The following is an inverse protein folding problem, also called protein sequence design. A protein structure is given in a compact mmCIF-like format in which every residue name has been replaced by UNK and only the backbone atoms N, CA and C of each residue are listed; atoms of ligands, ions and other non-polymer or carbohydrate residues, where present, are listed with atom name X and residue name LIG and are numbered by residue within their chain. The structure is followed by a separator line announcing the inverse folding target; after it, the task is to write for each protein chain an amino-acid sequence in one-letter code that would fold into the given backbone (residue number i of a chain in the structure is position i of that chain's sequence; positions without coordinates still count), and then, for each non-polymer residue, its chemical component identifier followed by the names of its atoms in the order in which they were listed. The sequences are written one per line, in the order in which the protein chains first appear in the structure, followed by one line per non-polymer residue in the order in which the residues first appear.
data_IF_006570944963
#
_entry.id   IF_006570944963
#
_cell.length_a   1.000
_cell.length_b   1.000
_cell.length_c   1.000
_cell.angle_alpha   90.00
_cell.angle_beta   90.00
_cell.angle_gamma   90.00
#
_symmetry.space_group_name_H-M   'P 1'
#
loop_
_entity.id
_entity.type
_entity.pdbx_description
1 polymer ?
#
# COMPACT_ATOMS: atom_id res chain seq x y z
N UNK A 1 18.95 -17.98 11.87
CA UNK A 1 18.30 -18.70 13.29
C UNK A 1 17.69 -19.57 12.97
N UNK A 2 17.84 -20.73 14.55
CA UNK A 2 17.11 -22.27 14.01
C UNK A 2 16.47 -22.32 13.47
N UNK A 3 15.76 -23.76 13.03
CA UNK A 3 14.97 -24.29 11.74
C UNK A 3 14.29 -25.41 12.73
N UNK A 4 15.46 -26.28 13.34
CA UNK A 4 15.26 -27.15 14.39
C UNK A 4 13.93 -27.19 15.30
N UNK A 5 13.60 -28.48 15.51
CA UNK A 5 12.46 -28.33 16.77
C UNK A 5 13.10 -28.18 17.88
N UNK A 6 13.19 -27.13 18.74
CA UNK A 6 13.76 -27.12 20.12
C UNK A 6 13.56 -28.36 21.35
N UNK A 7 12.85 -29.04 21.25
CA UNK A 7 12.94 -30.29 21.89
C UNK A 7 13.47 -31.44 21.70
N UNK A 8 14.22 -30.93 20.33
CA UNK A 8 15.37 -32.13 19.58
C UNK A 8 16.68 -31.28 20.18
N UNK A 9 16.82 -31.45 21.49
CA UNK A 9 18.25 -30.41 21.80
C UNK A 9 19.50 -31.12 21.25
N UNK A 10 19.63 -32.49 20.33
CA UNK A 10 20.55 -32.86 19.98
C UNK A 10 20.76 -32.09 18.96
N UNK A 11 19.60 -32.14 17.56
CA UNK A 11 19.41 -31.08 16.88
C UNK A 11 20.09 -29.83 16.78
N UNK A 12 18.99 -29.10 17.89
CA UNK A 12 18.88 -27.73 17.88
C UNK A 12 20.82 -27.43 18.08
N UNK A 13 21.38 -27.98 18.97
CA UNK A 13 22.84 -27.96 19.72
C UNK A 13 23.91 -28.32 18.52
N UNK A 14 23.57 -28.97 17.84
CA UNK A 14 24.29 -29.13 16.07
C UNK A 14 24.14 -28.07 15.57
N UNK A 15 22.84 -27.47 15.15
CA UNK A 15 22.85 -26.53 14.34
C UNK A 15 22.90 -25.08 14.49
N UNK A 16 22.94 -24.60 16.07
CA UNK A 16 23.42 -24.07 16.58
C UNK A 16 25.19 -23.56 16.35
N UNK A 17 25.48 -25.20 16.87
CA UNK A 17 27.05 -24.72 16.21
C UNK A 17 27.57 -24.84 15.01
N UNK A 18 26.86 -25.38 13.62
CA UNK A 18 26.93 -25.25 12.47
C UNK A 18 26.72 -22.95 12.19
N UNK A 19 25.87 -22.44 12.54
CA UNK A 19 25.83 -21.43 12.51
C UNK A 19 26.92 -20.62 13.34
N UNK A 20 27.06 -20.96 14.29
CA UNK A 20 27.96 -19.74 15.28
C UNK A 20 29.55 -20.05 14.00
N UNK A 21 30.01 -21.94 13.99
CA UNK A 21 31.15 -21.68 12.70
C UNK A 21 31.09 -21.04 11.28
N UNK A 22 30.07 -21.01 10.95
CA UNK A 22 29.68 -19.96 9.60
C UNK A 22 30.01 -18.83 10.11
N UNK A 23 30.35 -18.22 11.79
CA UNK A 23 30.93 -16.68 11.75
C UNK A 23 29.08 -16.06 12.26
N UNK A 24 28.29 -16.59 13.25
CA UNK A 24 26.83 -15.72 13.45
C UNK A 24 27.09 -15.10 14.78
N UNK A 25 27.32 -13.92 15.19
CA UNK A 25 27.41 -13.29 16.53
C UNK A 25 26.51 -13.72 17.41
N UNK A 26 24.86 -14.14 17.00
CA UNK A 26 24.10 -14.17 17.87
C UNK A 26 23.10 -15.39 17.16
N UNK A 27 22.44 -16.52 18.23
CA UNK A 27 21.88 -16.87 17.46
C UNK A 27 20.50 -17.23 17.95
N UNK A 28 19.33 -16.71 17.09
CA UNK A 28 17.88 -17.28 17.91
C UNK A 28 17.09 -18.32 18.25
N UNK A 29 16.57 -18.61 18.85
CA UNK A 29 15.78 -20.00 19.01
C UNK A 29 14.55 -19.82 18.97
N UNK A 30 13.23 -20.95 18.41
CA UNK A 30 11.77 -20.27 18.76
C UNK A 30 11.47 -21.04 20.19
N UNK A 31 10.88 -20.45 21.19
CA UNK A 31 10.78 -21.05 22.13
C UNK A 31 9.06 -21.06 22.49
N UNK A 32 8.18 -21.42 22.05
CA UNK A 32 6.69 -21.59 22.34
C UNK A 32 6.26 -21.97 23.41
N UNK A 33 6.02 -23.37 24.70
CA UNK A 33 5.72 -23.55 25.65
C UNK A 33 7.10 -24.26 26.38
N UNK A 34 6.55 -24.50 27.37
CA UNK A 34 7.16 -24.96 28.76
C UNK A 34 8.12 -26.46 28.57
N UNK A 35 7.85 -27.07 27.60
CA UNK A 35 9.05 -28.27 26.94
C UNK A 35 10.03 -27.68 26.52
N UNK A 36 10.09 -26.51 25.14
CA UNK A 36 10.88 -26.19 24.65
C UNK A 36 12.06 -25.28 25.52
N UNK A 37 11.00 -24.69 26.72
CA UNK A 37 12.24 -23.85 27.62
C UNK A 37 12.83 -24.89 28.27
N UNK A 38 12.07 -26.21 28.95
CA UNK A 38 12.86 -27.16 29.52
C UNK A 38 14.27 -27.79 28.80
N UNK A 39 14.49 -28.03 27.28
CA UNK A 39 15.50 -28.38 26.54
C UNK A 39 16.22 -26.99 26.57
N UNK A 40 16.05 -25.90 26.46
CA UNK A 40 16.91 -24.72 26.47
C UNK A 40 17.76 -25.04 27.41
N UNK A 41 17.14 -25.54 28.59
CA UNK A 41 18.52 -25.11 29.70
C UNK A 41 19.48 -26.46 29.35
N UNK A 42 19.28 -27.41 28.93
CA UNK A 42 20.21 -28.81 28.31
C UNK A 42 20.80 -28.32 27.01
N UNK A 43 20.20 -27.28 26.09
CA UNK A 43 20.60 -27.15 24.84
C UNK A 43 22.08 -25.53 25.08
N UNK A 44 21.76 -25.20 26.14
CA UNK A 44 22.82 -23.84 26.85
C UNK A 44 23.85 -24.60 27.49
N UNK A 45 23.93 -25.80 28.24
CA UNK A 45 24.77 -26.32 28.96
C UNK A 45 25.70 -27.33 28.43
N UNK A 46 24.45 -28.17 26.82
CA UNK A 46 25.50 -28.84 26.27
C UNK A 46 26.66 -27.87 24.86
N UNK A 47 25.82 -26.84 25.07
CA UNK A 47 26.89 -26.17 23.95
C UNK A 47 28.15 -25.57 24.90
N UNK A 48 27.69 -24.92 26.05
CA UNK A 48 29.05 -24.47 27.28
C UNK A 48 30.13 -26.08 27.39
N UNK A 49 29.15 -26.77 27.33
CA UNK A 49 30.07 -28.49 27.23
C UNK A 49 31.55 -28.45 26.60
N UNK A 50 30.87 -28.16 24.91
CA UNK A 50 31.44 -28.25 24.11
C UNK A 50 32.40 -26.54 23.68
N UNK A 51 32.31 -25.88 24.65
CA UNK A 51 33.10 -24.50 24.67
C UNK A 51 32.44 -23.77 23.45
N UNK A 52 30.86 -23.86 22.99
CA UNK A 52 30.21 -22.68 22.39
C UNK A 52 29.71 -22.01 23.48
N UNK A 53 30.51 -20.40 23.00
CA UNK A 53 29.94 -19.35 24.01
C UNK A 53 29.01 -18.49 23.31
N UNK A 54 28.47 -18.65 22.10
CA UNK A 54 27.20 -17.86 21.44
C UNK A 54 26.10 -17.37 22.18
N UNK A 55 26.26 -15.67 22.13
CA UNK A 55 24.86 -15.17 23.02
C UNK A 55 23.89 -16.11 21.72
N UNK A 56 22.61 -16.07 22.84
CA UNK A 56 21.32 -16.90 22.15
C UNK A 56 19.87 -16.19 22.78
N UNK A 57 19.19 -15.94 21.88
CA UNK A 57 17.78 -15.25 21.63
C UNK A 57 16.80 -16.16 21.71
N UNK A 58 16.02 -16.37 22.99
CA UNK A 58 14.62 -16.74 22.99
C UNK A 58 13.78 -16.09 21.93
N UNK A 59 13.13 -16.74 20.80
CA UNK A 59 12.02 -16.15 20.49
C UNK A 59 10.56 -16.40 20.76
N UNK A 60 10.02 -15.38 21.71
CA UNK A 60 8.63 -15.92 22.48
C UNK A 60 7.71 -14.84 21.59
N UNK A 61 6.34 -15.92 21.79
CA UNK A 61 5.64 -15.40 21.01
C UNK A 61 4.36 -14.93 21.96
N UNK A 62 3.67 -15.65 22.88
CA UNK A 62 2.60 -15.73 23.44
C UNK A 62 2.58 -15.79 25.09
N UNK A 63 3.87 -16.36 25.93
CA UNK A 63 3.34 -16.92 27.38
C UNK A 63 4.43 -16.01 28.18
N UNK A 64 4.01 -15.35 28.84
CA UNK A 64 4.61 -14.25 29.89
C UNK A 64 5.88 -15.65 30.87
N UNK A 65 5.03 -16.90 31.44
CA UNK A 65 5.55 -17.58 31.49
C UNK A 65 6.88 -18.60 31.38
N UNK A 66 6.36 -18.60 30.03
CA UNK A 66 8.10 -18.92 29.36
C UNK A 66 8.85 -18.09 29.04
N UNK A 67 9.21 -16.93 29.00
CA UNK A 67 9.60 -15.96 28.85
C UNK A 67 10.61 -15.69 30.20
N UNK A 68 10.06 -15.70 31.23
CA UNK A 68 10.50 -15.83 32.64
C UNK A 68 10.93 -16.78 33.04
N UNK A 69 10.96 -18.33 32.38
CA UNK A 69 11.32 -19.23 32.36
C UNK A 69 12.84 -19.50 31.59
N UNK A 70 12.62 -18.85 30.91
CA UNK A 70 14.11 -18.88 29.67
C UNK A 70 15.20 -17.50 29.79
N UNK A 71 14.70 -16.67 30.54
CA UNK A 71 15.78 -15.57 31.05
C UNK A 71 16.81 -16.01 31.64
N UNK A 72 16.74 -16.99 32.76
CA UNK A 72 17.62 -17.81 33.45
C UNK A 72 18.86 -18.34 32.13
N UNK A 73 18.44 -18.61 31.37
CA UNK A 73 19.86 -19.65 30.43
C UNK A 73 20.08 -18.82 28.88
N UNK A 74 19.45 -17.94 28.57
CA UNK A 74 19.12 -17.55 27.46
C UNK A 74 19.91 -15.87 27.63
N UNK A 75 20.77 -15.06 26.95
CA UNK A 75 21.03 -13.66 26.97
C UNK A 75 20.44 -12.97 26.58
N UNK A 76 19.43 -12.73 25.28
CA UNK A 76 18.10 -12.29 25.29
C UNK A 76 17.46 -12.76 25.00
N UNK A 77 15.95 -12.10 25.35
CA UNK A 77 14.46 -12.19 24.85
C UNK A 77 13.81 -11.64 23.43
N UNK A 78 13.39 -12.24 22.91
CA UNK A 78 12.53 -10.86 21.57
C UNK A 78 11.00 -11.47 22.32
N UNK A 79 10.21 -10.45 21.80
CA UNK A 79 9.34 -10.35 22.84
C UNK A 79 8.99 -9.58 21.47
N UNK A 80 7.40 -9.87 20.96
CA UNK A 80 6.76 -9.20 20.29
C UNK A 80 5.34 -8.52 20.83
N UNK A 81 5.10 -7.08 21.17
CA UNK A 81 4.29 -6.51 21.63
C UNK A 81 2.40 -7.25 21.28
N UNK A 82 2.32 -7.23 19.73
CA UNK A 82 0.83 -7.47 19.36
C UNK A 82 0.36 -9.06 19.34
N UNK A 83 1.47 -9.93 19.95
CA UNK A 83 1.05 -10.87 20.52
C UNK A 83 0.43 -10.83 22.10
N UNK A 84 1.16 -10.25 22.49
CA UNK A 84 0.81 -10.10 24.07
C UNK A 84 -0.75 -9.41 24.05
N UNK A 85 -1.04 -8.79 23.67
CA UNK A 85 -2.02 -7.72 23.74
C UNK A 85 -3.23 -8.44 23.11
N UNK A 86 -2.99 -9.26 21.89
CA UNK A 86 -4.26 -10.01 21.63
C UNK A 86 -4.20 -11.30 21.53
N UNK A 87 -5.54 -11.98 22.17
CA UNK A 87 -5.51 -13.82 22.30
C UNK A 87 -5.68 -14.70 20.98
N UNK A 88 -5.49 -14.16 19.80
CA UNK A 88 -5.60 -14.78 18.48
C UNK A 88 -4.76 -14.13 17.02
N UNK A 89 -3.93 -14.67 17.38
CA UNK A 89 -3.18 -14.35 15.76
C UNK A 89 -2.33 -15.80 15.12
N UNK A 90 -3.72 -16.76 14.56
CA UNK A 90 -3.46 -17.20 13.43
C UNK A 90 -2.74 -17.23 12.58
N UNK A 91 -1.49 -17.43 11.75
CA UNK A 91 -0.60 -17.05 10.84
C UNK A 91 -1.12 -18.03 9.87
N UNK A 92 -2.13 -17.45 8.76
CA UNK A 92 -2.27 -17.96 8.07
C UNK A 92 -1.49 -17.06 6.55
N UNK A 93 -0.69 -18.04 5.27
CA UNK A 93 -0.08 -17.62 4.64
C UNK A 93 -0.97 -16.67 3.46
N UNK A 94 -0.92 -15.16 3.42
CA UNK A 94 -1.38 -14.07 2.46
C UNK A 94 -0.60 -13.86 1.29
N UNK A 95 -1.48 -14.43 0.09
CA UNK A 95 -1.03 -13.62 -1.11
C UNK A 95 -1.61 -12.08 -1.11
N UNK A 96 -0.86 -10.90 -0.81
CA UNK A 96 -1.19 -9.33 -0.29
C UNK A 96 -2.00 -9.22 -1.71
N UNK A 97 -3.18 -8.58 -1.86
CA UNK A 97 -3.49 -7.64 -2.65
C UNK A 97 -3.26 -6.17 -2.37
N UNK A 98 -3.63 -5.11 -3.56
CA UNK A 98 -3.04 -3.51 -3.27
C UNK A 98 -3.54 -3.35 -2.45
N UNK A 99 -4.82 -3.58 -2.03
CA UNK A 99 -5.65 -3.00 -0.30
C UNK A 99 -4.90 -3.52 0.52
N UNK A 100 -4.05 -4.61 1.03
CA UNK A 100 -3.81 -5.25 1.68
C UNK A 100 -2.23 -4.39 1.94
N UNK A 101 -2.02 -3.95 1.11
CA UNK A 101 -0.43 -3.16 0.79
C UNK A 101 -1.12 -2.02 1.54
N UNK A 102 -1.48 -1.28 1.45
CA UNK A 102 -2.12 -0.25 1.49
C UNK A 102 -2.66 -0.15 3.44
N UNK A 103 -3.06 -1.33 3.81
CA UNK A 103 -3.10 -1.30 4.74
C UNK A 103 -1.99 -1.49 6.21
N UNK A 104 -0.86 -2.15 5.26
CA UNK A 104 0.22 -1.97 5.74
C UNK A 104 0.84 -0.58 5.90
N UNK A 105 0.48 0.24 5.05
CA UNK A 105 0.87 1.57 4.69
C UNK A 105 0.19 2.30 6.04
N UNK A 106 -0.38 2.03 6.61
CA UNK A 106 -1.19 2.32 8.15
C UNK A 106 0.44 2.11 9.16
N UNK A 107 1.48 2.67 8.44
CA UNK A 107 2.59 2.51 9.59
C UNK A 107 2.99 3.43 10.56
N UNK A 108 2.00 4.14 11.16
CA UNK A 108 2.36 4.57 12.72
C UNK A 108 1.65 3.74 13.57
N UNK A 109 0.68 3.16 13.12
CA UNK A 109 0.49 2.18 14.46
C UNK A 109 1.13 1.05 15.15
N UNK A 110 2.57 0.67 13.94
CA UNK A 110 3.40 -0.23 14.10
C UNK A 110 4.82 0.80 14.77
N UNK A 111 5.01 1.58 14.62
CA UNK A 111 6.13 2.48 15.42
C UNK A 111 5.40 3.15 16.79
N UNK A 112 3.83 3.45 16.50
CA UNK A 112 3.28 3.84 17.98
C UNK A 112 3.05 3.02 18.99
N UNK A 113 2.91 1.62 18.38
CA UNK A 113 2.90 0.19 19.30
C UNK A 113 4.16 -0.04 19.98
N UNK A 114 5.56 0.25 19.09
CA UNK A 114 6.77 -0.21 19.72
C UNK A 114 7.10 1.20 20.31
N UNK A 115 6.74 2.45 20.01
CA UNK A 115 6.95 3.32 21.46
C UNK A 115 5.62 3.06 22.59
N UNK A 116 5.17 2.60 22.49
CA UNK A 116 3.90 2.43 23.82
C UNK A 116 5.01 1.44 25.00
N UNK A 117 5.16 0.44 24.19
CA UNK A 117 6.39 -0.54 25.04
C UNK A 117 7.65 -0.26 25.62
N UNK A 118 8.59 0.85 25.00
CA UNK A 118 9.50 1.18 24.76
C UNK A 118 8.81 2.66 26.27
N UNK A 119 7.99 3.34 26.50
CA UNK A 119 7.56 4.21 27.32
C UNK A 119 7.71 3.38 28.64
N UNK A 120 6.91 2.37 28.42
CA UNK A 120 6.45 1.28 29.74
C UNK A 120 7.98 0.54 30.27
N UNK A 121 8.81 0.31 29.06
CA UNK A 121 10.03 -0.59 29.62
C UNK A 121 10.79 1.04 30.47
N UNK A 122 10.88 1.76 30.14
CA UNK A 122 11.73 3.70 30.17
C UNK A 122 11.18 3.38 31.56
N UNK A 123 9.80 3.67 32.20
CA UNK A 123 8.98 3.61 33.13
C UNK A 123 9.38 3.04 34.25
N UNK A 124 9.63 1.78 33.82
CA UNK A 124 10.13 0.80 34.96
C UNK A 124 11.94 0.93 34.91
N UNK A 125 12.39 2.08 34.61
CA UNK A 125 13.97 2.30 34.28
C UNK A 125 14.64 1.39 33.54
N UNK A 126 13.88 0.43 32.70
CA UNK A 126 14.27 -0.99 31.94
C UNK A 126 15.07 0.09 30.56
N UNK A 127 16.43 -0.18 30.34
CA UNK A 127 16.83 0.38 28.71
C UNK A 127 17.51 -0.63 28.35
N UNK A 128 17.80 -1.96 28.62
CA UNK A 128 18.67 -2.72 27.83
C UNK A 128 17.35 -3.49 26.54
N UNK A 129 17.13 -2.69 25.66
CA UNK A 129 16.45 -3.19 24.54
C UNK A 129 16.82 -2.78 23.24
N UNK A 130 16.28 -3.70 22.30
CA UNK A 130 16.70 -3.37 20.50
C UNK A 130 15.59 -2.82 20.17
N UNK A 131 14.80 -2.30 19.19
CA UNK A 131 13.37 -2.36 18.45
C UNK A 131 14.06 -3.35 17.05
N UNK A 132 13.03 -3.34 15.97
CA UNK A 132 13.14 -4.68 15.26
C UNK A 132 11.64 -3.85 14.74
N UNK A 133 11.45 -3.58 13.86
CA UNK A 133 10.28 -3.33 12.54
C UNK A 133 10.49 -3.90 11.19
N UNK A 134 9.68 -5.15 10.86
CA UNK A 134 10.16 -6.30 9.74
C UNK A 134 8.35 -6.02 8.73
N UNK A 135 8.93 -5.82 7.88
CA UNK A 135 7.66 -6.28 6.73
C UNK A 135 8.17 -7.19 5.52
N UNK A 136 7.27 -7.56 5.28
CA UNK A 136 7.56 -8.87 3.62
C UNK A 136 7.68 -7.31 2.59
N UNK A 137 7.09 -6.70 2.23
CA UNK A 137 8.02 -5.14 1.70
C UNK A 137 8.91 -4.36 1.98
N UNK A 138 10.01 -4.52 0.86
CA UNK A 138 11.47 -3.50 1.53
C UNK A 138 11.11 -1.99 1.52
N UNK A 139 10.32 -1.72 0.66
CA UNK A 139 9.72 0.20 0.58
C UNK A 139 8.94 0.67 2.18
N UNK A 140 8.16 -0.63 2.60
CA UNK A 140 7.66 -0.19 3.62
C UNK A 140 8.33 -0.35 4.82
N UNK A 141 9.18 -1.43 5.06
CA UNK A 141 9.92 -1.84 6.29
C UNK A 141 10.96 -0.61 6.51
N UNK A 142 11.80 -0.07 5.12
CA UNK A 142 12.29 0.80 5.33
C UNK A 142 12.15 2.53 5.67
N UNK A 143 10.30 2.68 5.38
CA UNK A 143 10.10 3.69 5.64
C UNK A 143 9.44 3.52 7.23
N UNK A 144 9.60 2.55 7.64
CA UNK A 144 9.40 2.46 9.06
C UNK A 144 9.92 2.15 9.87
N UNK A 145 11.46 2.10 9.62
CA UNK A 145 13.02 2.54 10.17
C UNK A 145 12.76 3.85 10.54
N UNK A 146 12.98 4.35 9.39
CA UNK A 146 13.28 6.17 9.29
C UNK A 146 12.17 6.83 10.08
N UNK A 147 10.82 6.58 10.15
CA UNK A 147 10.15 6.82 10.95
C UNK A 147 10.46 6.98 12.49
N UNK A 148 10.49 5.36 12.97
CA UNK A 148 10.64 4.88 14.01
C UNK A 148 11.96 5.80 14.72
N UNK A 149 13.25 5.94 14.03
CA UNK A 149 14.20 6.77 14.12
C UNK A 149 13.85 8.19 14.29
N UNK A 150 13.40 8.38 13.48
CA UNK A 150 12.39 10.19 13.59
C UNK A 150 12.31 10.63 14.74
N UNK A 151 10.83 9.54 14.88
CA UNK A 151 10.41 9.47 16.15
C UNK A 151 11.31 9.57 17.92
N UNK A 152 12.43 8.68 17.98
CA UNK A 152 13.59 8.15 18.50
C UNK A 152 14.29 9.84 19.36
N UNK A 153 14.71 10.43 17.81
CA UNK A 153 15.52 11.55 17.58
C UNK A 153 14.26 13.13 18.29
N UNK A 154 13.32 12.97 17.31
CA UNK A 154 12.28 13.98 18.49
C UNK A 154 12.36 14.20 20.15
N UNK A 155 12.63 12.64 20.93
CA UNK A 155 12.27 11.96 22.24
C UNK A 155 13.66 11.71 22.65
N UNK A 156 14.22 12.32 22.30
CA UNK A 156 16.23 12.55 22.74
C UNK A 156 16.49 10.85 23.12
N UNK A 157 16.11 10.21 21.93
CA UNK A 157 15.93 8.78 22.21
C UNK A 157 17.37 7.91 21.24
N UNK A 158 18.42 6.70 21.52
CA UNK A 158 19.49 6.17 20.82
C UNK A 158 19.16 4.54 21.04
N UNK A 159 18.21 4.27 20.65
CA UNK A 159 18.00 2.51 21.20
C UNK A 159 18.60 1.85 19.74
N UNK A 160 19.14 0.70 19.93
CA UNK A 160 20.21 -0.38 18.80
C UNK A 160 18.73 -0.54 18.14
N UNK A 161 18.77 -0.73 16.72
CA UNK A 161 18.04 -1.25 15.96
C UNK A 161 18.45 -2.69 15.11
N UNK A 162 17.46 -3.92 15.05
CA UNK A 162 17.83 -5.06 14.33
C UNK A 162 16.84 -5.08 13.76
N UNK A 163 17.70 -4.81 12.28
CA UNK A 163 17.32 -4.89 10.78
C UNK A 163 17.04 -6.69 10.40
N UNK A 164 15.76 -6.50 9.66
CA UNK A 164 15.58 -7.71 8.57
C UNK A 164 14.21 -7.91 8.11
N UNK A 165 14.48 -8.10 6.69
CA UNK A 165 12.92 -8.41 5.66
C UNK A 165 12.81 -9.70 6.01
N UNK A 166 11.26 -9.58 6.47
CA UNK A 166 10.95 -11.06 6.58
C UNK A 166 10.29 -11.73 5.43
N UNK A 167 9.94 -13.05 5.19
CA UNK A 167 9.59 -13.66 3.94
C UNK A 167 10.40 -13.22 2.89
N UNK A 168 12.03 -12.96 3.07
CA UNK A 168 12.22 -12.95 1.85
C UNK A 168 12.36 -13.86 0.32
N UNK A 169 12.03 -14.94 0.80
CA UNK A 169 11.89 -16.14 -0.03
C UNK A 169 12.88 -17.09 -0.52
N UNK A 170 13.19 -17.86 -1.43
CA UNK A 170 14.49 -18.73 -1.69
C UNK A 170 15.01 -17.88 -2.53
N UNK A 171 16.52 -18.49 -2.14
CA UNK A 171 17.89 -18.58 -2.85
C UNK A 171 18.12 -16.58 -3.14
N UNK A 172 18.24 -16.22 -4.73
CA UNK A 172 18.69 -15.29 -4.84
C UNK A 172 17.73 -14.28 -4.78
N UNK A 173 16.40 -14.37 -4.89
CA UNK A 173 15.00 -13.49 -4.96
C UNK A 173 15.22 -12.98 -3.21
N UNK A 174 15.31 -13.99 -2.56
CA UNK A 174 15.17 -13.69 -1.07
C UNK A 174 16.89 -13.09 -1.00
N UNK A 175 17.65 -13.04 -1.32
CA UNK A 175 19.04 -12.29 -1.33
C UNK A 175 18.94 -10.65 -1.38
N UNK A 176 18.27 -10.68 -2.98
CA UNK A 176 18.24 -9.53 -3.50
C UNK A 176 17.35 -8.55 -2.58
N UNK A 177 16.05 -8.63 -2.56
CA UNK A 177 15.05 -8.55 -1.52
C UNK A 177 15.83 -7.60 -0.10
N UNK A 178 16.28 -8.75 0.39
CA UNK A 178 17.03 -8.39 1.41
C UNK A 178 18.18 -7.46 1.32
N UNK A 179 18.97 -7.55 0.15
CA UNK A 179 19.58 -6.21 0.25
C UNK A 179 19.06 -5.13 -0.52
N UNK A 180 18.11 -5.15 -0.93
CA UNK A 180 17.22 -3.81 -1.10
C UNK A 180 16.73 -3.26 0.26
N UNK A 181 16.19 -3.82 1.16
CA UNK A 181 15.74 -3.47 2.43
C UNK A 181 16.93 -3.22 2.83
N UNK A 182 17.81 -4.06 3.81
CA UNK A 182 18.77 -4.18 4.77
C UNK A 182 19.19 -2.89 4.32
N UNK A 183 19.97 -3.05 2.86
CA UNK A 183 21.25 -2.67 2.37
C UNK A 183 20.77 -0.76 2.66
N UNK A 184 19.40 -0.80 1.99
CA UNK A 184 18.84 0.96 2.04
C UNK A 184 19.58 1.67 3.38
N UNK A 185 18.96 0.88 4.27
CA UNK A 185 19.10 1.35 5.70
C UNK A 185 20.36 1.45 6.47
N UNK A 186 21.21 0.30 5.70
CA UNK A 186 22.69 0.37 6.81
C UNK A 186 23.63 1.61 5.89
N UNK A 187 22.72 1.84 4.59
CA UNK A 187 23.39 3.16 3.73
C UNK A 187 23.06 4.86 4.10
N UNK A 188 21.69 4.33 5.09
CA UNK A 188 21.38 5.40 5.16
C UNK A 188 21.87 5.90 6.96
N UNK A 189 23.10 4.82 7.54
CA UNK A 189 23.27 4.96 8.38
C UNK A 189 22.57 4.34 9.61
N UNK A 190 21.77 3.43 9.59
CA UNK A 190 20.73 2.65 10.39
C UNK A 190 21.00 1.04 10.73
N UNK A 191 21.21 0.89 11.81
CA UNK A 191 21.53 -0.47 11.85
C UNK A 191 22.54 -1.09 12.84
N UNK A 192 22.14 -1.69 14.02
CA UNK A 192 23.23 -2.24 14.93
C UNK A 192 23.36 -3.49 14.79
N UNK A 193 22.44 -4.35 14.31
CA UNK A 193 21.98 -5.87 13.93
C UNK A 193 21.61 -6.30 12.96
N UNK A 194 21.45 -7.27 12.08
CA UNK A 194 20.95 -7.69 10.86
C UNK A 194 20.36 -9.05 10.81
N UNK A 195 19.51 -9.51 10.25
CA UNK A 195 19.35 -11.04 10.02
C UNK A 195 18.56 -10.97 8.71
N UNK A 196 18.93 -11.85 7.68
CA UNK A 196 18.54 -12.34 6.44
C UNK A 196 17.39 -13.26 6.91
N UNK A 197 16.58 -13.29 6.32
CA UNK A 197 15.48 -14.60 6.66
C UNK A 197 15.08 -15.12 5.04
N UNK A 198 16.09 -16.56 4.94
CA UNK A 198 15.80 -17.41 3.41
C UNK A 198 14.93 -18.67 4.09
N UNK A 199 14.63 -18.82 3.04
CA UNK A 199 13.55 -20.49 3.38
C UNK A 199 14.80 -21.19 2.77
N UNK A 200 16.09 -21.37 3.55
CA UNK A 200 17.15 -22.17 3.23
C UNK A 200 18.15 -22.53 4.59
N UNK A 201 18.77 -23.50 4.72
CA UNK A 201 19.55 -23.76 5.80
C UNK A 201 20.05 -22.42 6.61
N UNK A 202 19.82 -22.57 7.89
CA UNK A 202 20.12 -21.22 8.60
C UNK A 202 21.70 -20.55 8.67
N UNK A 203 23.02 -21.70 8.13
CA UNK A 203 23.94 -21.09 7.83
C UNK A 203 24.39 -20.14 6.50
N UNK A 204 23.38 -20.16 5.56
CA UNK A 204 23.53 -20.09 4.21
C UNK A 204 22.46 -18.52 4.11
N UNK A 205 21.97 -18.27 5.91
CA UNK A 205 21.82 -16.67 5.87
C UNK A 205 22.96 -15.85 6.20
N UNK A 206 24.36 -16.51 7.05
CA UNK A 206 25.15 -16.15 7.40
C UNK A 206 26.26 -15.01 6.13
N UNK A 207 26.31 -15.56 5.17
CA UNK A 207 27.18 -14.84 3.75
C UNK A 207 26.74 -13.78 3.71
N UNK A 208 24.84 -13.46 2.88
CA UNK A 208 24.52 -12.30 3.13
C UNK A 208 24.47 -11.11 3.95
N UNK A 209 24.01 -11.51 5.22
CA UNK A 209 24.59 -10.89 6.34
C UNK A 209 26.05 -9.83 6.25
N UNK A 210 26.95 -10.90 6.05
CA UNK A 210 28.30 -10.35 6.84
C UNK A 210 28.30 -9.52 5.21
N UNK A 211 28.03 -9.49 4.13
CA UNK A 211 28.63 -8.59 3.21
C UNK A 211 27.79 -7.24 2.94
N UNK A 212 26.29 -7.83 3.79
CA UNK A 212 25.64 -5.91 4.18
C UNK A 212 26.19 -5.37 4.89
N UNK A 213 26.72 -6.10 6.09
CA UNK A 213 27.54 -5.60 7.49
C UNK A 213 28.39 -4.68 6.88
N UNK A 214 29.48 -5.68 5.75
CA UNK A 214 31.07 -5.31 5.04
C UNK A 214 30.07 -3.84 4.55
N UNK A 215 29.23 -3.68 4.11
CA UNK A 215 28.79 -2.34 3.25
C UNK A 215 28.16 -1.63 4.53
N UNK A 216 27.65 -1.71 5.33
CA UNK A 216 27.38 -0.73 6.03
C UNK A 216 28.10 -0.14 7.13
N UNK A 217 29.34 -1.04 7.70
CA UNK A 217 30.57 -0.72 7.81
C UNK A 217 31.50 -0.10 7.34
N UNK A 218 31.68 -0.33 6.45
CA UNK A 218 31.84 1.04 4.52
C UNK A 218 31.70 2.54 4.98
N UNK A 219 30.54 2.43 4.63
CA UNK A 219 29.71 3.22 4.86
C UNK A 219 29.80 4.04 5.62
N UNK A 220 29.49 3.55 7.04
CA UNK A 220 30.07 4.23 8.31
C UNK A 220 31.54 4.85 8.94
N UNK A 221 32.61 4.08 8.74
CA UNK A 221 34.02 4.59 8.32
C UNK A 221 34.00 5.96 7.19
N UNK A 222 33.62 5.83 6.28
CA UNK A 222 33.48 6.65 5.15
C UNK A 222 32.53 7.80 5.34
N UNK A 223 32.28 8.24 6.76
CA UNK A 223 30.78 9.15 6.63
C UNK A 223 29.83 9.52 5.73
N UNK A 224 29.84 8.39 5.02
CA UNK A 224 28.79 8.76 3.82
C UNK A 224 27.54 8.18 4.15
N UNK A 225 26.72 9.46 4.92
CA UNK A 225 25.73 9.73 4.80
C UNK A 225 24.81 9.95 3.69
N UNK A 226 23.41 9.91 3.60
CA UNK A 226 22.34 9.71 2.53
C UNK A 226 22.30 11.47 2.34
N UNK A 227 22.84 12.60 1.26
CA UNK A 227 22.42 14.17 1.09
C UNK A 227 21.02 13.72 1.48
N UNK A 228 20.78 14.83 2.20
CA UNK A 228 19.30 15.08 2.14
C UNK A 228 18.47 15.30 0.89
N UNK A 229 17.04 14.04 1.35
CA UNK A 229 16.32 13.96 -0.16
C UNK A 229 15.45 14.62 0.41
N UNK A 230 15.17 15.88 -0.77
CA UNK A 230 13.58 16.63 -0.97
C UNK A 230 12.53 15.42 -1.62
N UNK A 231 11.63 15.18 -0.90
CA UNK A 231 10.70 14.22 -2.13
C UNK A 231 9.89 15.68 -2.85
N UNK A 232 10.82 15.12 -4.05
CA UNK A 232 9.94 16.26 -4.99
C UNK A 232 8.64 15.82 -5.37
N UNK A 233 8.44 14.70 -5.75
CA UNK A 233 7.67 13.87 -6.80
C UNK A 233 6.38 13.48 -6.40
N UNK A 234 6.59 12.76 -5.16
CA UNK A 234 5.21 12.45 -3.87
C UNK A 234 4.79 13.38 -3.30
N UNK A 235 3.88 13.84 -3.76
CA UNK A 235 2.64 14.92 -2.75
C UNK A 235 2.01 14.00 -2.15
N UNK A 236 2.21 13.62 -0.88
CA UNK A 236 1.03 13.03 0.06
C UNK A 236 -0.54 13.49 -0.29
N UNK A 237 -0.35 14.82 0.19
CA UNK A 237 -1.30 15.58 0.78
C UNK A 237 -1.98 16.41 -0.45
N UNK A 238 -1.70 16.57 -1.64
CA UNK A 238 -2.13 17.23 -2.46
C UNK A 238 -2.12 16.30 -4.16
N UNK A 239 -2.93 15.82 -4.62
CA UNK A 239 -3.17 15.61 -5.94
C UNK A 239 -2.86 16.27 -7.03
N UNK A 240 -2.08 16.85 -8.09
CA UNK A 240 -1.92 17.34 -9.17
C UNK A 240 -2.31 16.58 -10.27
N UNK A 241 -3.12 16.76 -11.45
CA UNK A 241 -3.32 16.17 -12.32
C UNK A 241 -1.66 15.66 -12.89
N UNK A 242 -1.23 14.33 -13.36
CA UNK A 242 -0.32 14.02 -13.24
C UNK A 242 0.20 14.63 -15.12
N UNK A 243 1.07 15.44 -14.79
CA UNK A 243 1.52 15.93 -16.52
C UNK A 243 2.06 14.81 -17.30
N UNK A 244 1.47 13.65 -18.09
CA UNK A 244 2.10 13.49 -18.84
C UNK A 244 2.70 13.75 -19.80
N UNK A 245 3.83 13.02 -20.57
CA UNK A 245 4.26 13.43 -21.71
C UNK A 245 3.38 12.87 -23.00
N UNK A 246 2.67 13.01 -23.56
CA UNK A 246 1.67 12.52 -24.41
C UNK A 246 2.85 11.64 -25.95
N UNK A 247 2.40 10.90 -26.28
CA UNK A 247 2.65 10.16 -27.70
C UNK A 247 2.48 11.78 -28.68
N UNK A 248 4.18 12.07 -29.27
CA UNK A 248 4.46 12.74 -30.11
C UNK A 248 4.76 11.70 -31.35
N UNK A 249 4.41 12.18 -32.49
CA UNK A 249 5.39 11.54 -33.89
C UNK A 249 6.35 11.89 -33.60
N UNK A 250 7.25 10.53 -33.45
CA UNK A 250 8.50 10.66 -34.18
C UNK A 250 8.82 10.48 -35.54
N UNK A 251 10.08 10.78 -35.66
CA UNK A 251 10.88 11.24 -37.04
C UNK A 251 11.02 9.35 -37.62
N UNK A 252 10.48 9.00 -38.67
CA UNK A 252 10.53 7.54 -38.79
C UNK A 252 9.29 6.46 -38.45
N UNK A 253 8.12 7.26 -37.77
CA UNK A 253 7.25 6.32 -37.59
C UNK A 253 6.46 6.14 -38.44
N UNK A 254 5.91 5.52 -39.27
CA UNK A 254 4.57 5.17 -40.14
C UNK A 254 3.83 5.18 -39.51
N UNK A 255 2.96 4.26 -38.33
CA UNK A 255 1.62 5.26 -37.77
C UNK A 255 1.86 6.59 -37.09
N UNK A 256 0.74 6.98 -37.03
CA UNK A 256 0.38 8.00 -36.35
C UNK A 256 -0.34 7.71 -35.36
N UNK A 257 0.20 8.28 -33.69
CA UNK A 257 -0.14 7.79 -32.36
C UNK A 257 -0.54 8.83 -32.24
N UNK A 258 -0.54 10.20 -32.27
CA UNK A 258 -1.17 11.14 -31.86
C UNK A 258 -2.83 11.13 -31.42
N UNK A 259 -3.50 10.40 -32.53
CA UNK A 259 -4.84 10.42 -32.09
C UNK A 259 -5.24 9.00 -31.44
N UNK A 260 -4.61 8.10 -30.72
CA UNK A 260 -4.80 7.28 -29.63
C UNK A 260 -5.33 8.03 -28.41
N UNK A 261 -5.49 8.65 -27.94
CA UNK A 261 -5.99 9.63 -27.10
C UNK A 261 -6.52 10.31 -27.01
N UNK A 262 -7.19 11.25 -26.65
CA UNK A 262 -8.05 12.52 -26.43
C UNK A 262 -6.34 13.15 -25.99
N UNK A 263 -6.40 14.73 -26.41
CA UNK A 263 -4.75 15.60 -26.18
C UNK A 263 -4.66 16.39 -24.90
N UNK A 264 -5.64 15.71 -24.08
CA UNK A 264 -5.31 16.33 -22.23
C UNK A 264 -5.63 14.73 -21.84
N UNK A 265 -5.91 13.60 -21.95
CA UNK A 265 -6.12 12.45 -21.86
C UNK A 265 -7.60 12.78 -21.55
N UNK A 266 -8.72 13.20 -21.18
CA UNK A 266 -9.43 13.12 -20.96
C UNK A 266 -10.72 12.00 -21.38
N UNK A 267 -11.38 11.37 -20.97
CA UNK A 267 -12.23 10.30 -21.12
C UNK A 267 -13.77 10.99 -20.89
N UNK A 268 -14.30 11.56 -20.23
CA UNK A 268 -15.25 12.07 -19.68
C UNK A 268 -14.52 13.86 -19.02
N UNK A 269 -16.02 14.77 -20.37
CA UNK A 269 -15.77 16.29 -19.76
C UNK A 269 -17.38 16.73 -19.57
N UNK A 270 -16.67 17.71 -18.82
CA UNK A 270 -17.84 18.77 -18.50
C UNK A 270 -18.60 19.28 -19.60
N UNK A 271 -19.98 20.13 -19.83
CA UNK A 271 -20.12 20.45 -20.76
C UNK A 271 -21.43 21.66 -20.16
N UNK A 272 -21.30 22.14 -20.26
CA UNK A 272 -21.97 24.04 -20.52
C UNK A 272 -23.44 24.19 -21.39
N UNK A 273 -24.33 24.78 -21.09
CA UNK A 273 -25.11 25.25 -22.14
C UNK A 273 -24.56 26.67 -23.15
N UNK A 274 -23.73 26.75 -22.70
CA UNK A 274 -23.23 27.91 -23.31
C UNK A 274 -22.29 27.64 -24.76
N UNK A 275 -21.66 26.51 -23.99
CA UNK A 275 -20.57 25.41 -25.62
C UNK A 275 -21.91 24.76 -26.35
N UNK A 276 -23.37 24.38 -26.10
CA UNK A 276 -24.21 24.24 -26.97
C UNK A 276 -24.41 25.19 -28.05
N UNK A 277 -24.41 26.53 -27.94
CA UNK A 277 -24.69 27.74 -28.76
C UNK A 277 -23.87 27.42 -30.43
N UNK A 278 -22.83 26.77 -29.94
CA UNK A 278 -22.04 26.50 -31.18
C UNK A 278 -21.41 25.07 -31.08
N UNK A 279 -21.91 24.32 -31.50
CA UNK A 279 -21.77 22.58 -31.66
C UNK A 279 -20.63 22.46 -31.98
N UNK A 280 -20.35 22.73 -33.43
CA UNK A 280 -19.20 22.66 -34.06
C UNK A 280 -17.93 23.14 -33.03
N UNK A 281 -18.00 23.71 -32.69
CA UNK A 281 -16.90 24.18 -31.45
C UNK A 281 -16.71 23.00 -30.59
N UNK A 282 -17.95 22.99 -29.98
CA UNK A 282 -18.05 21.90 -28.62
C UNK A 282 -17.52 20.08 -29.45
N UNK A 283 -18.28 20.32 -30.62
CA UNK A 283 -17.53 18.75 -31.08
C UNK A 283 -16.15 18.58 -31.22
N UNK A 284 -15.64 19.85 -32.30
CA UNK A 284 -13.75 19.85 -31.76
C UNK A 284 -13.81 19.56 -30.98
N UNK A 285 -13.72 20.30 -29.56
CA UNK A 285 -13.42 20.38 -28.02
C UNK A 285 -13.36 18.72 -27.50
N UNK A 286 -14.13 17.84 -27.89
CA UNK A 286 -14.62 16.78 -27.48
C UNK A 286 -13.66 15.79 -28.42
N UNK A 287 -12.79 16.55 -29.61
CA UNK A 287 -12.05 15.49 -30.32
C UNK A 287 -12.92 14.72 -31.27
N UNK A 288 -14.13 14.95 -31.75
CA UNK A 288 -14.50 14.30 -32.90
C UNK A 288 -14.63 14.64 -34.08
N UNK A 289 -14.44 13.74 -35.03
CA UNK A 289 -14.46 13.76 -36.41
C UNK A 289 -15.47 14.63 -36.72
N UNK A 290 -15.78 15.88 -37.73
CA UNK A 290 -16.33 16.73 -38.52
C UNK A 290 -16.66 16.07 -39.74
N UNK A 291 -18.05 15.59 -40.40
CA UNK A 291 -18.40 15.18 -41.61
C UNK A 291 -19.85 16.41 -41.82
N UNK A 292 -19.58 17.37 -43.17
CA UNK A 292 -20.45 17.89 -43.28
C UNK A 292 -21.25 18.71 -41.67
N UNK A 293 -20.66 19.04 -40.94
CA UNK A 293 -21.43 19.85 -39.63
C UNK A 293 -21.88 18.46 -39.13
N UNK A 294 -22.21 17.00 -38.71
CA UNK A 294 -21.84 16.00 -38.09
C UNK A 294 -20.89 15.66 -37.42
N UNK A 295 -20.48 15.27 -35.95
CA UNK A 295 -20.05 14.92 -35.39
C UNK A 295 -19.63 13.08 -35.67
N UNK A 296 -18.16 12.82 -35.74
CA UNK A 296 -18.35 11.42 -35.70
C UNK A 296 -17.05 10.68 -34.75
N UNK A 297 -17.62 9.88 -33.71
CA UNK A 297 -16.25 9.40 -32.73
C UNK A 297 -14.56 8.79 -33.44
N UNK A 298 -13.83 8.83 -33.43
CA UNK A 298 -12.54 8.50 -33.35
C UNK A 298 -12.20 8.18 -32.26
N UNK A 299 -10.84 7.79 -32.16
CA UNK A 299 -9.90 7.02 -31.53
C UNK A 299 -9.63 8.41 -30.32
N UNK A 300 -9.56 9.17 -30.34
CA UNK A 300 -9.33 10.35 -29.70
C UNK A 300 -10.59 11.13 -29.04
N UNK A 301 -11.64 10.94 -29.64
CA UNK A 301 -13.12 11.48 -28.97
C UNK A 301 -13.06 11.28 -27.61
N UNK A 302 -13.69 11.54 -26.96
CA UNK A 302 -13.71 11.71 -25.60
C UNK A 302 -15.48 10.38 -25.59
N UNK A 303 -15.17 9.89 -24.09
CA UNK A 303 -16.40 8.89 -24.54
C UNK A 303 -17.74 9.08 -23.90
N UNK A 304 -17.95 10.39 -23.37
CA UNK A 304 -18.97 10.84 -22.40
C UNK A 304 -18.88 12.07 -21.97
N UNK A 305 -19.90 12.87 -21.97
CA UNK A 305 -20.04 14.30 -21.37
C UNK A 305 -21.09 14.39 -20.11
N UNK A 306 -20.67 15.04 -19.33
CA UNK A 306 -21.63 15.55 -17.95
C UNK A 306 -22.23 17.06 -18.28
N UNK A 307 -23.22 16.94 -17.95
CA UNK A 307 -24.36 18.36 -17.98
C UNK A 307 -24.19 18.16 -16.52
N UNK A 308 -24.49 19.59 -16.40
CA UNK A 308 -25.45 19.73 -14.59
C UNK A 308 -27.20 19.90 -15.00
N UNK A 309 -27.12 20.42 -16.31
CA UNK A 309 -28.65 20.92 -16.49
C UNK A 309 -28.93 21.06 -18.36
N UNK A 310 -29.77 19.89 -18.31
CA UNK A 310 -30.18 19.87 -19.62
C UNK A 310 -30.90 21.56 -20.40
N UNK A 311 -30.42 21.34 -21.80
CA UNK A 311 -31.52 22.77 -22.12
C UNK A 311 -33.07 22.48 -22.49
N UNK A 312 -33.63 23.52 -22.44
CA UNK A 312 -35.17 23.49 -22.24
C UNK A 312 -35.56 22.41 -23.08
N UNK A 313 -37.24 22.48 -23.42
CA UNK A 313 -37.24 21.72 -24.60
C UNK A 313 -37.94 22.14 -25.48
N UNK A 314 -38.15 23.30 -25.54
CA UNK A 314 -38.30 24.41 -27.07
C UNK A 314 -36.85 24.61 -27.18
N UNK A 315 -35.87 24.49 -26.72
CA UNK A 315 -34.58 25.21 -27.40
C UNK A 315 -34.12 23.53 -28.51
N UNK A 316 -34.58 23.60 -29.56
CA UNK A 316 -34.70 23.06 -30.66
C UNK A 316 -32.96 22.34 -31.08
N UNK A 317 -32.25 23.75 -31.19
CA UNK A 317 -31.17 24.10 -32.00
C UNK A 317 -30.01 22.84 -30.52
N UNK A 318 -29.74 23.05 -29.16
CA UNK A 318 -29.19 22.81 -28.52
C UNK A 318 -29.52 21.17 -28.46
N UNK A 319 -30.88 21.09 -28.29
CA UNK A 319 -31.45 19.44 -28.17
C UNK A 319 -30.63 18.38 -29.65
N UNK A 320 -30.81 19.07 -30.83
CA UNK A 320 -30.44 18.40 -32.10
C UNK A 320 -29.00 18.72 -31.30
N UNK A 321 -28.03 19.39 -31.06
CA UNK A 321 -26.66 19.09 -30.84
C UNK A 321 -26.04 18.37 -29.69
N UNK A 322 -26.78 18.00 -28.94
CA UNK A 322 -26.85 16.63 -27.55
C UNK A 322 -27.01 15.08 -28.20
N UNK A 323 -28.61 15.15 -29.54
CA UNK A 323 -28.90 14.25 -29.75
C UNK A 323 -28.17 13.83 -30.90
N UNK A 324 -27.33 14.46 -31.66
CA UNK A 324 -25.95 14.38 -32.44
C UNK A 324 -24.96 13.62 -31.85
N UNK A 325 -24.76 13.58 -30.63
CA UNK A 325 -23.86 13.01 -29.82
C UNK A 325 -24.26 11.27 -29.52
N UNK A 326 -25.46 11.51 -29.15
CA UNK A 326 -26.11 10.36 -28.68
C UNK A 326 -25.80 9.55 -29.39
N UNK A 327 -26.11 9.97 -30.98
CA UNK A 327 -26.61 9.06 -32.10
C UNK A 327 -24.85 8.37 -32.72
N UNK A 328 -23.80 9.00 -32.42
CA UNK A 328 -22.65 8.45 -32.23
C UNK A 328 -22.10 7.82 -30.91
N UNK A 329 -23.22 7.16 -30.41
CA UNK A 329 -22.91 6.25 -29.00
C UNK A 329 -21.82 7.13 -27.70
N UNK A 330 -21.80 8.55 -27.76
CA UNK A 330 -21.41 9.22 -26.96
C UNK A 330 -22.32 9.31 -25.79
N UNK A 331 -21.38 8.80 -24.69
CA UNK A 331 -22.61 8.92 -23.10
C UNK A 331 -22.82 10.62 -22.74
N UNK A 332 -24.17 10.64 -22.94
CA UNK A 332 -24.70 12.47 -22.85
C UNK A 332 -24.97 11.89 -20.94
N UNK A 333 -24.08 12.00 -19.91
CA UNK A 333 -24.53 12.11 -18.40
C UNK A 333 -25.62 13.59 -18.04
N UNK A 334 -26.45 12.97 -17.41
CA UNK A 334 -27.42 14.56 -17.21
C UNK A 334 -28.23 13.82 -15.70
N UNK A 335 -28.30 14.72 -14.96
CA UNK A 335 -29.16 14.91 -13.55
C UNK A 335 -30.49 13.54 -13.74
N UNK A 336 -30.66 13.35 -12.58
CA UNK A 336 -32.25 12.31 -12.56
C UNK A 336 -33.05 13.99 -12.55
N UNK A 337 -33.54 14.53 -11.62
CA UNK A 337 -34.42 15.53 -11.54
C UNK A 337 -34.07 16.16 -13.08
N UNK A 338 -33.30 16.35 -13.61
CA UNK A 338 -33.41 16.99 -15.03
C UNK A 338 -34.32 16.04 -16.20
N UNK A 339 -33.71 15.09 -16.56
CA UNK A 339 -34.38 13.90 -16.67
C UNK A 339 -35.99 13.49 -16.60
N UNK A 340 -36.16 13.59 -15.83
CA UNK A 340 -37.65 13.86 -14.99
C UNK A 340 -38.64 15.09 -15.39
N UNK A 341 -37.56 16.00 -15.53
CA UNK A 341 -38.58 17.32 -16.03
C UNK A 341 -38.74 17.73 -17.60
N UNK A 342 -37.52 17.92 -18.01
CA UNK A 342 -37.34 17.94 -19.48
C UNK A 342 -36.24 16.46 -19.65
N UNK A 343 -36.79 15.60 -20.03
CA UNK A 343 -36.33 14.03 -20.96
C UNK A 343 -35.41 14.69 -21.92
N UNK A 344 -34.23 13.67 -22.10
CA UNK A 344 -33.32 13.80 -23.37
C UNK A 344 -33.19 12.31 -23.91
N UNK A 345 -34.28 11.77 -24.97
CA UNK A 345 -33.79 10.40 -24.99
C UNK A 345 -32.50 9.97 -25.16
N UNK A 346 -32.43 8.54 -24.71
CA UNK A 346 -30.80 7.37 -24.82
C UNK A 346 -29.99 8.12 -23.74
N UNK A 347 -30.03 9.52 -23.33
CA UNK A 347 -29.38 10.07 -22.15
C UNK A 347 -29.01 9.40 -21.20
N UNK A 348 -27.94 9.00 -19.95
CA UNK A 348 -27.87 8.01 -19.24
C UNK A 348 -28.17 9.24 -17.65
N UNK A 349 -28.79 8.93 -16.57
CA UNK A 349 -29.34 9.46 -15.83
C UNK A 349 -28.41 9.59 -14.61
N UNK A 350 -27.96 10.12 -14.04
CA UNK A 350 -26.98 11.02 -12.92
C UNK A 350 -27.76 10.89 -11.91
N UNK A 351 -27.29 9.23 -10.33
CA UNK A 351 -28.08 9.18 -9.59
C UNK A 351 -27.59 9.70 -8.31
N UNK A 352 -27.48 10.07 -7.30
CA UNK A 352 -27.01 9.90 -5.78
C UNK A 352 -27.64 8.67 -5.56
N UNK A 353 -26.93 8.10 -4.37
CA UNK A 353 -27.24 6.90 -3.67
C UNK A 353 -28.28 7.15 -2.78
N UNK A 354 -28.97 8.58 -2.39
CA UNK A 354 -30.09 8.54 -1.68
C UNK A 354 -31.22 8.67 -2.78
N UNK A 355 -31.15 9.23 -3.98
CA UNK A 355 -31.60 9.30 -5.08
C UNK A 355 -32.47 7.54 -5.62
N UNK A 356 -31.19 6.81 -5.44
CA UNK A 356 -31.32 5.50 -5.80
C UNK A 356 -31.97 4.79 -4.97
N UNK A 357 -31.96 5.22 -3.62
CA UNK A 357 -32.66 4.68 -2.59
C UNK A 357 -34.05 4.72 -2.56
N UNK A 358 -34.43 5.87 -3.35
CA UNK A 358 -35.82 6.37 -3.23
C UNK A 358 -36.79 5.98 -4.29
N UNK A 359 -35.80 5.20 -5.22
CA UNK A 359 -36.36 4.74 -6.71
C UNK A 359 -37.26 5.76 -7.55
N UNK A 360 -36.72 6.88 -7.42
CA UNK A 360 -37.01 7.79 -8.00
C UNK A 360 -36.09 7.87 -9.48
N UNK A 361 -35.63 7.19 -9.66
CA UNK A 361 -34.98 6.17 -10.96
C UNK A 361 -36.35 5.61 -11.80
N UNK A 362 -36.67 5.08 -11.19
CA UNK A 362 -38.00 3.94 -11.54
C UNK A 362 -39.04 5.10 -12.36
N UNK A 363 -38.98 6.39 -12.19
CA UNK A 363 -40.10 7.01 -13.09
C UNK A 363 -39.68 7.31 -14.32
N UNK A 364 -38.47 6.97 -14.92
CA UNK A 364 -37.99 7.10 -16.19
C UNK A 364 -38.07 6.55 -16.74
N UNK A 365 -37.63 6.28 -18.47
CA UNK A 365 -38.56 5.25 -19.29
C UNK A 365 -37.16 3.78 -18.90
N UNK A 366 -38.26 2.97 -19.52
CA UNK A 366 -37.69 1.59 -19.40
C UNK A 366 -36.05 1.54 -20.58
N UNK A 367 -35.30 0.70 -19.85
CA UNK A 367 -34.27 1.12 -20.35
C UNK A 367 -32.90 1.86 -20.18
N UNK A 368 -33.40 3.34 -19.86
CA UNK A 368 -32.53 3.91 -19.15
C UNK A 368 -31.54 4.01 -18.38
N UNK A 369 -30.06 4.41 -18.85
CA UNK A 369 -28.54 3.49 -18.25
C UNK A 369 -28.54 4.63 -17.05
N UNK A 370 -28.33 4.32 -16.15
CA UNK A 370 -28.04 4.77 -14.59
C UNK A 370 -26.21 4.76 -14.66
N UNK A 371 -25.92 6.17 -14.29
CA UNK A 371 -24.78 6.26 -13.92
C UNK A 371 -24.80 7.27 -12.35
N UNK A 372 -24.38 6.55 -11.34
CA UNK A 372 -24.40 6.70 -10.20
C UNK A 372 -22.99 7.20 -9.21
N UNK A 373 -23.46 8.51 -8.47
CA UNK A 373 -22.62 8.67 -7.76
C UNK A 373 -22.54 8.69 -6.66
N UNK A 374 -21.37 8.41 -5.91
CA UNK A 374 -20.73 8.22 -4.82
C UNK A 374 -19.59 9.28 -4.24
N UNK A 375 -19.77 9.67 -3.04
CA UNK A 375 -18.15 10.17 -2.38
C UNK A 375 -17.46 9.74 -1.49
N UNK A 376 -17.51 8.45 -1.28
CA UNK A 376 -16.68 7.36 -0.76
C UNK A 376 -16.91 7.46 0.62
N UNK A 377 -17.34 8.35 1.33
CA UNK A 377 -17.35 8.50 2.29
C UNK A 377 -18.86 8.08 3.32
N UNK A 378 -19.68 7.32 2.14
CA UNK A 378 -20.96 6.88 2.48
C UNK A 378 -20.52 5.44 3.64
N UNK A 379 -21.65 5.47 4.78
CA UNK A 379 -21.38 3.77 5.48
C UNK A 379 -21.54 2.44 4.19
N UNK A 380 -20.92 1.76 5.20
CA UNK A 380 -21.26 0.11 3.59
C UNK A 380 -22.72 -0.13 3.76
N UNK A 381 -23.51 -0.46 4.70
CA UNK A 381 -24.99 -0.34 4.56
C UNK A 381 -25.55 0.51 2.98
N UNK A 382 -25.39 1.51 3.00
CA UNK A 382 -25.89 2.28 2.03
C UNK A 382 -25.24 2.26 0.63
N UNK A 383 -24.13 1.05 0.39
CA UNK A 383 -23.23 1.19 -0.66
C UNK A 383 -23.67 -0.36 -0.66
N UNK A 384 -24.32 -1.24 -0.38
CA UNK A 384 -25.03 -2.25 -0.86
C UNK A 384 -25.81 -2.14 -1.68
N UNK A 385 -26.73 -1.38 -1.81
CA UNK A 385 -27.90 -1.20 -3.02
C UNK A 385 -27.20 -1.08 -4.13
N UNK A 386 -25.62 -1.15 -4.49
CA UNK A 386 -24.98 -1.20 -6.09
C UNK A 386 -25.39 -2.33 -6.25
N UNK A 387 -24.94 -3.00 -5.08
CA UNK A 387 -24.97 -4.77 -5.90
C UNK A 387 -26.20 -4.84 -6.45
N UNK A 388 -27.16 -4.37 -6.43
CA UNK A 388 -28.91 -4.82 -6.89
C UNK A 388 -29.05 -3.53 -8.19
N UNK A 389 -27.77 -2.96 -8.08
CA UNK A 389 -27.88 -1.71 -9.14
C UNK A 389 -27.38 -2.33 -10.85
N UNK A 390 -27.86 -2.06 -11.65
CA UNK A 390 -27.47 -2.11 -13.39
C UNK A 390 -27.00 -0.38 -13.40
N UNK A 391 -25.93 -0.31 -13.10
CA UNK A 391 -25.01 0.83 -12.86
C UNK A 391 -24.02 1.01 -14.40
N UNK A 392 -24.36 1.96 -15.30
CA UNK A 392 -23.24 1.61 -16.35
C UNK A 392 -22.05 2.00 -15.85
N UNK A 393 -21.71 3.31 -14.81
CA UNK A 393 -20.74 3.84 -14.48
C UNK A 393 -20.99 4.35 -13.11
N UNK A 394 -19.83 4.47 -12.08
CA UNK A 394 -19.96 4.95 -10.77
C UNK A 394 -18.96 6.25 -11.11
N UNK A 395 -19.32 7.39 -10.26
CA UNK A 395 -18.61 8.53 -10.60
C UNK A 395 -18.55 9.06 -9.16
N UNK A 396 -17.18 9.08 -8.58
CA UNK A 396 -16.51 9.67 -7.11
C UNK A 396 -16.72 11.15 -7.69
N UNK A 397 -17.58 11.59 -6.37
CA UNK A 397 -17.97 13.19 -6.42
C UNK A 397 -17.74 13.66 -5.17
N UNK A 398 -16.28 13.96 -4.82
CA UNK A 398 -15.65 14.37 -3.85
C UNK A 398 -15.48 15.95 -3.63
N UNK A 399 -16.23 16.89 -3.11
CA UNK A 399 -15.93 18.43 -3.35
C UNK A 399 -13.88 18.96 -3.27
N UNK A 400 -14.12 19.82 -3.46
CA UNK A 400 -12.19 20.23 -4.04
C UNK A 400 -12.12 20.96 -1.95
N UNK A 401 -13.18 21.30 -1.88
CA UNK A 401 -12.98 22.24 -0.50
C UNK A 401 -13.21 21.31 0.71
N UNK A 402 -13.62 20.05 0.94
CA UNK A 402 -13.97 19.29 1.90
C UNK A 402 -12.59 18.65 2.51
N UNK A 403 -11.28 18.87 3.51
CA UNK A 403 -10.97 18.24 3.86
C UNK A 403 -10.51 16.86 5.00
N UNK A 404 -11.69 16.54 5.04
CA UNK A 404 -12.47 15.13 5.23
C UNK A 404 -11.93 14.11 4.97
N UNK A 405 -12.38 13.87 3.45
CA UNK A 405 -12.46 13.04 2.85
C UNK A 405 -11.11 12.74 2.17
N UNK A 406 -10.18 11.78 2.29
CA UNK A 406 -9.27 11.69 1.22
C UNK A 406 -9.89 10.81 0.12
N UNK A 407 -9.51 11.55 -1.16
CA UNK A 407 -9.78 10.90 -2.73
C UNK A 407 -9.45 9.77 -3.19
N UNK A 408 -8.64 9.50 -2.33
CA UNK A 408 -7.89 7.86 -2.84
C UNK A 408 -8.62 6.84 -1.32
N UNK A 409 -8.75 7.91 -0.29
CA UNK A 409 -10.18 6.48 0.61
C UNK A 409 -11.20 5.93 0.01
N UNK A 410 -11.43 7.15 -0.46
CA UNK A 410 -13.38 7.18 -1.26
C UNK A 410 -13.30 6.23 -2.68
N UNK A 411 -12.10 6.26 -3.57
CA UNK A 411 -11.83 5.96 -4.61
C UNK A 411 -11.54 4.28 -4.44
N UNK A 412 -11.29 3.86 -3.40
CA UNK A 412 -11.23 2.46 -2.67
C UNK A 412 -12.14 1.95 -2.14
N UNK A 413 -12.54 2.50 -1.36
CA UNK A 413 -14.18 2.02 -1.02
C UNK A 413 -15.31 1.87 -2.16
#
# INVERSE_FOLDING_TARGET
MTTSDTKDVAATVEEVMRIADKGADIVRITVQGKREADACFEIKNTLLQKNYNIPLVADIHFAPAVALRVADCFDKIRVNPGNFADRRAQFEQIEYTDEEYQKELEHIEEVESAFEFARICRKLDYHNFVFSMKASNPVVMVQAYRLLVAEMYVHGWDYPLHLGVTEAGEGEDGRMKSAIGIGTLLQDGLGDTIRVSLTEPPEEEIDPCRRLANLGTRAAQLQQGVAPFEEKHRHYFDFQRRSGQLPTQKEGEEVDYRGVLHRDGSVLMSVSLDQLKAPELLYRSLAAKLVVGMPFKDLATVDSIILKELPPVDDSDARLALKRLVDISMGVITPLSEQLTKPLPNAMALVNLKELSTGAYKLLPEGTRLVVSVRGDEPYEELEILKETDATMLLHNIPYDEDKIGRVHAARR
#
